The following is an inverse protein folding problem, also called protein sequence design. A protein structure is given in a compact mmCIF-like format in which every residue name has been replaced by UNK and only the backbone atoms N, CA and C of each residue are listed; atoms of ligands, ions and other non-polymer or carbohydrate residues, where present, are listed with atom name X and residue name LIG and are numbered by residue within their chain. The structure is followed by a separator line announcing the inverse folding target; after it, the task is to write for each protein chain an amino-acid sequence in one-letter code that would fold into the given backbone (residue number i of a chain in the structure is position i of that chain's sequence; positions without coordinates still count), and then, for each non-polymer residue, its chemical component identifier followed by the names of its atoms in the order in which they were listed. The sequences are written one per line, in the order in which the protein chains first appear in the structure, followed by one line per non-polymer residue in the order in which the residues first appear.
data_IF_000624109208
#
_entry.id   IF_000624109208
#
_cell.length_a   1.000
_cell.length_b   1.000
_cell.length_c   1.000
_cell.angle_alpha   90.00
_cell.angle_beta   90.00
_cell.angle_gamma   90.00
#
_symmetry.space_group_name_H-M   'P 1'
#
loop_
_entity.id
_entity.type
_entity.pdbx_description
1 polymer ?
#
# COMPACT_ATOMS: atom_id res chain seq x y z
N UNK A 1 -17.14 -14.39 2.84
CA UNK A 1 -16.79 -13.38 1.99
C UNK A 1 -16.01 -12.84 2.58
N UNK A 2 -14.77 -12.28 2.12
CA UNK A 2 -13.50 -11.29 2.81
C UNK A 2 -14.03 -10.05 2.19
N UNK A 3 -14.27 -9.36 3.38
CA UNK A 3 -14.65 -7.97 3.65
C UNK A 3 -13.47 -7.16 3.17
N UNK A 4 -12.61 -6.42 1.99
CA UNK A 4 -11.34 -5.55 1.52
C UNK A 4 -12.29 -4.43 2.10
N UNK A 5 -11.58 -4.35 3.24
CA UNK A 5 -11.80 -2.98 3.51
C UNK A 5 -10.75 -2.00 2.68
N UNK A 6 -9.85 -2.40 2.62
CA UNK A 6 -7.94 -1.63 2.42
C UNK A 6 -7.75 -2.01 0.76
N UNK A 7 -7.27 -1.02 0.24
CA UNK A 7 -6.86 -1.48 -0.84
C UNK A 7 -4.95 -0.61 -0.99
N UNK A 8 -4.19 -1.26 -1.06
CA UNK A 8 -3.25 -1.26 -1.19
C UNK A 8 -2.73 -0.83 -2.59
N UNK A 9 -1.88 0.12 -2.88
CA UNK A 9 -1.80 1.28 -3.89
C UNK A 9 0.02 1.38 -4.11
N UNK A 10 0.50 0.95 -5.17
CA UNK A 10 2.28 1.15 -5.30
C UNK A 10 2.38 2.21 -6.04
N UNK A 11 2.50 3.36 -5.23
CA UNK A 11 2.98 5.05 -5.07
C UNK A 11 3.89 5.36 -6.05
N UNK A 12 4.97 4.28 -6.44
CA UNK A 12 5.99 4.86 -7.13
C UNK A 12 5.94 4.31 -8.59
N UNK A 13 5.07 3.54 -8.82
CA UNK A 13 4.84 3.44 -10.58
C UNK A 13 4.11 4.86 -10.97
N UNK A 14 3.56 5.59 -10.33
CA UNK A 14 2.09 6.61 -10.64
C UNK A 14 1.87 7.76 -9.93
N UNK A 15 1.41 9.01 -10.89
CA UNK A 15 1.01 10.53 -10.42
C UNK A 15 0.16 10.45 -9.96
N UNK A 16 -1.09 9.17 -10.12
CA UNK A 16 -2.37 10.48 -10.24
C UNK A 16 -2.58 9.97 -8.99
N UNK A 17 -2.41 10.12 -7.77
CA UNK A 17 -2.45 9.93 -5.85
C UNK A 17 -3.69 10.79 -5.99
N UNK A 18 -3.89 11.70 -5.98
CA UNK A 18 -5.06 12.59 -5.44
C UNK A 18 -6.21 12.09 -5.79
N UNK A 19 -6.31 11.81 -7.36
CA UNK A 19 -7.89 10.85 -8.11
C UNK A 19 -7.95 9.63 -7.14
N UNK A 20 -6.73 8.91 -6.69
CA UNK A 20 -6.75 7.71 -6.26
C UNK A 20 -7.89 7.50 -4.55
N UNK A 21 -7.16 8.99 -3.91
CA UNK A 21 -7.91 9.49 -2.84
C UNK A 21 -9.30 10.01 -2.89
N UNK A 22 -9.47 11.05 -4.04
CA UNK A 22 -11.02 11.09 -4.15
C UNK A 22 -11.80 9.94 -4.59
N UNK A 23 -11.43 8.94 -5.27
CA UNK A 23 -11.99 7.68 -5.36
C UNK A 23 -12.23 6.72 -4.55
N UNK A 24 -10.88 6.73 -3.50
CA UNK A 24 -11.33 6.09 -2.12
C UNK A 24 -12.49 6.76 -1.14
N UNK A 25 -12.26 7.71 -1.48
CA UNK A 25 -13.55 8.86 -0.38
C UNK A 25 -14.75 8.38 -0.72
N UNK A 26 -15.22 8.68 -1.98
CA UNK A 26 -16.29 8.46 -2.40
C UNK A 26 -16.55 6.92 -2.49
N UNK A 27 -15.79 6.10 -2.58
CA UNK A 27 -16.89 4.47 -2.59
C UNK A 27 -16.23 3.91 -0.97
N UNK A 28 -15.64 5.02 0.07
CA UNK A 28 -15.62 4.57 1.32
C UNK A 28 -14.42 3.45 1.46
N UNK A 29 -13.50 2.88 0.77
CA UNK A 29 -12.92 2.54 0.53
C UNK A 29 -11.44 3.16 1.29
N UNK A 30 -10.95 2.67 1.92
CA UNK A 30 -9.67 2.67 2.73
C UNK A 30 -8.09 2.69 1.88
N UNK A 31 -7.76 3.92 0.80
CA UNK A 31 -6.62 3.60 0.52
C UNK A 31 -5.21 3.80 1.04
N UNK A 32 -4.19 2.85 1.03
CA UNK A 32 -3.19 2.77 1.75
C UNK A 32 -1.93 2.64 0.68
N UNK A 33 -1.16 3.89 0.43
CA UNK A 33 -0.06 4.10 -0.54
C UNK A 33 1.04 3.28 -0.31
N UNK A 34 1.93 2.42 -0.99
CA UNK A 34 3.09 1.87 -0.69
C UNK A 34 4.20 2.36 -1.48
N UNK A 35 5.51 3.03 -0.91
CA UNK A 35 6.41 3.74 -1.92
C UNK A 35 7.71 3.52 -0.83
N UNK A 36 9.06 3.88 -1.92
CA UNK A 36 10.15 3.47 -1.30
C UNK A 36 10.53 4.64 -0.71
N UNK A 37 11.24 5.03 0.09
CA UNK A 37 11.80 6.34 0.76
C UNK A 37 12.09 7.33 0.19
N UNK A 38 13.10 6.69 -1.25
CA UNK A 38 13.44 7.76 -2.19
C UNK A 38 12.20 8.64 -3.21
N UNK A 39 11.09 8.15 -2.83
CA UNK A 39 9.96 8.92 -3.66
C UNK A 39 9.20 9.90 -2.52
N UNK A 40 9.37 9.35 -1.47
CA UNK A 40 9.14 10.18 -0.41
C UNK A 40 8.81 11.99 -0.31
N UNK A 41 7.48 12.75 -0.45
CA UNK A 41 7.12 13.86 -0.58
C UNK A 41 6.37 14.72 0.35
N UNK A 42 7.46 15.82 0.76
CA UNK A 42 6.69 16.14 1.92
C UNK A 42 5.56 16.88 2.35
N UNK A 43 4.67 16.58 1.46
CA UNK A 43 3.33 17.02 1.08
C UNK A 43 2.76 15.94 0.48
N UNK A 44 2.40 14.85 1.03
CA UNK A 44 1.33 13.67 0.82
C UNK A 44 0.05 13.50 1.11
N UNK A 45 -0.99 13.29 0.66
CA UNK A 45 -2.45 13.14 1.75
C UNK A 45 -2.59 11.94 1.60
N UNK A 46 -3.45 11.01 2.33
CA UNK A 46 -3.82 9.27 2.75
C UNK A 46 -3.19 8.82 3.83
N UNK A 47 -3.01 7.72 3.19
CA UNK A 47 -2.65 6.45 4.15
C UNK A 47 -0.79 5.83 3.45
N UNK A 48 -0.04 6.33 4.15
CA UNK A 48 1.05 5.78 3.82
C UNK A 48 2.25 4.79 4.46
N UNK A 49 2.49 3.57 3.41
CA UNK A 49 3.68 2.69 4.16
C UNK A 49 4.56 3.18 3.36
N UNK A 50 6.15 3.49 3.89
CA UNK A 50 7.14 3.38 3.40
C UNK A 50 8.23 2.16 3.73
N UNK A 51 8.46 1.54 2.80
CA UNK A 51 9.48 0.85 2.45
C UNK A 51 10.89 1.16 1.79
N UNK A 52 12.02 -0.08 1.90
CA UNK A 52 13.30 0.05 2.09
C UNK A 52 13.40 0.80 0.29
N UNK A 53 14.44 1.43 0.18
CA UNK A 53 14.98 2.07 -1.47
C UNK A 53 15.67 1.38 -2.29
N UNK A 54 15.54 -0.13 -1.51
CA UNK A 54 15.92 -1.39 -2.60
C UNK A 54 15.27 -1.55 -3.92
N UNK A 55 15.73 -2.19 -4.72
CA UNK A 55 15.31 -2.39 -6.31
C UNK A 55 13.85 -3.52 -5.29
N UNK A 56 12.82 -3.14 -6.30
CA UNK A 56 11.77 -3.69 -6.01
C UNK A 56 11.01 -4.12 -4.68
N UNK A 57 11.04 -3.07 -3.35
CA UNK A 57 10.81 -3.37 -1.97
C UNK A 57 9.35 -3.03 -2.01
N UNK A 58 8.78 -2.21 -2.83
CA UNK A 58 7.51 -2.02 -2.53
C UNK A 58 6.54 -3.18 -3.36
N UNK A 59 7.19 -3.67 -4.69
CA UNK A 59 6.48 -5.19 -5.04
C UNK A 59 6.65 -6.07 -3.85
N UNK A 60 7.63 -6.62 -3.35
CA UNK A 60 8.42 -7.51 -2.27
C UNK A 60 7.10 -6.95 -0.94
N UNK A 61 6.83 -6.21 -0.58
CA UNK A 61 6.07 -5.81 0.46
C UNK A 61 4.83 -5.81 -0.21
N UNK A 62 3.98 -5.81 -1.38
CA UNK A 62 2.91 -5.45 -1.57
C UNK A 62 2.31 -7.29 -1.82
N UNK A 63 3.64 -7.75 -2.08
CA UNK A 63 3.54 -9.49 -2.21
C UNK A 63 3.26 -9.97 -1.28
N UNK A 64 4.27 -10.05 -0.06
CA UNK A 64 3.96 -10.16 1.04
C UNK A 64 2.35 -10.17 1.87
N UNK A 65 2.17 -9.21 1.90
CA UNK A 65 0.97 -8.25 2.44
C UNK A 65 -0.51 -9.33 1.41
N UNK A 66 -0.13 -10.25 0.55
CA UNK A 66 -1.20 -10.62 -0.21
C UNK A 66 -1.75 -11.99 1.08
N UNK A 67 -2.83 -11.75 1.73
CA UNK A 67 -3.29 -12.42 2.81
C UNK A 67 -3.01 -13.22 3.59
N UNK A 68 -3.82 -13.36 4.78
CA UNK A 68 -3.51 -14.29 5.49
C UNK A 68 -4.62 -15.66 4.67
N UNK A 69 -3.54 -16.21 4.17
CA UNK A 69 -3.46 -17.34 2.97
C UNK A 69 -3.25 -18.44 4.31
N UNK A 70 -4.22 -18.47 4.98
CA UNK A 70 -3.73 -19.62 6.34
C UNK A 70 -2.92 -20.99 6.36
N UNK A 71 -1.91 -20.61 6.09
CA UNK A 71 -1.06 -21.48 6.03
C UNK A 71 0.82 -21.51 6.39
N UNK A 72 1.28 -20.36 7.19
CA UNK A 72 2.12 -20.54 7.98
C UNK A 72 2.61 -19.10 8.89
N UNK A 73 3.19 -19.91 10.63
CA UNK A 73 3.26 -19.33 11.31
C UNK A 73 4.30 -18.26 11.31
N UNK A 74 5.03 -17.55 10.28
CA UNK A 74 6.00 -16.72 10.15
C UNK A 74 5.69 -15.66 9.54
N UNK A 75 5.06 -14.67 9.09
CA UNK A 75 4.32 -13.51 8.48
C UNK A 75 4.94 -12.45 9.78
N UNK A 76 6.13 -12.34 9.95
CA UNK A 76 5.99 -11.12 10.64
C UNK A 76 5.15 -9.99 10.57
N UNK A 77 4.44 -8.93 11.52
CA UNK A 77 3.06 -8.35 11.16
C UNK A 77 3.43 -7.22 10.28
N UNK A 78 2.57 -7.47 8.94
CA UNK A 78 3.07 -6.81 7.97
C UNK A 78 1.83 -7.02 7.00
N UNK A 79 0.61 -5.84 7.53
CA UNK A 79 -0.77 -5.82 7.31
C UNK A 79 -0.93 -7.53 8.17
#
# INVERSE_FOLDING_TARGET
MQNINNVLVDADAYPVKDEIVQVGTEFHVEIVFVASYTHRSRKQQGNWIYVDSGQDEVDLYLSTCKGNRSHDHTVYEAC
#
